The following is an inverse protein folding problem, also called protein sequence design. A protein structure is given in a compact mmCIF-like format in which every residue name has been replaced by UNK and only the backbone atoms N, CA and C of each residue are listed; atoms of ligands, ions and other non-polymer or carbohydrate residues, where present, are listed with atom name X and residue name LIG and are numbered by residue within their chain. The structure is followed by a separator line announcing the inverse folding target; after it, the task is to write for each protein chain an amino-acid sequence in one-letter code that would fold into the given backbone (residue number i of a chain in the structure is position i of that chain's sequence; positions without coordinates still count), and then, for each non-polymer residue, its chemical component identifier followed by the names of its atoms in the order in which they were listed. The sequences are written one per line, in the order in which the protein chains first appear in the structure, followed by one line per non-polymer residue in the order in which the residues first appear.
data_IF_404979610231
#
_entry.id   IF_404979610231
#
_cell.length_a   1.000
_cell.length_b   1.000
_cell.length_c   1.000
_cell.angle_alpha   90.00
_cell.angle_beta   90.00
_cell.angle_gamma   90.00
#
_symmetry.space_group_name_H-M   'P 1'
#
loop_
_entity.id
_entity.type
_entity.pdbx_description
1 polymer ?
#
# COMPACT_ATOMS: atom_id res chain seq x y z
N UNK A 1 21.31 6.83 -46.99
CA UNK A 1 20.61 5.77 -45.86
C UNK A 1 20.23 6.42 -44.99
N UNK A 2 19.15 5.61 -44.83
CA UNK A 2 18.60 5.94 -43.09
C UNK A 2 18.84 4.82 -42.44
N UNK A 3 19.21 4.95 -41.08
CA UNK A 3 19.49 3.69 -40.21
C UNK A 3 19.02 2.67 -40.00
N UNK A 4 18.61 1.14 -39.72
CA UNK A 4 17.93 0.56 -39.30
C UNK A 4 17.19 0.62 -38.32
N UNK A 5 16.25 -0.02 -38.32
CA UNK A 5 15.46 -0.55 -36.45
C UNK A 5 16.83 -1.18 -35.63
N UNK A 6 17.92 -1.93 -36.32
CA UNK A 6 18.70 -2.69 -35.35
C UNK A 6 19.44 -2.04 -35.05
N UNK A 7 20.20 -1.03 -35.83
CA UNK A 7 21.29 -0.02 -35.70
C UNK A 7 20.88 0.78 -34.32
N UNK A 8 19.81 1.44 -34.60
CA UNK A 8 19.34 2.41 -33.81
C UNK A 8 19.70 1.88 -32.46
N UNK A 9 18.92 0.57 -32.04
CA UNK A 9 18.43 -0.06 -31.15
C UNK A 9 19.51 -0.59 -30.29
N UNK A 10 20.92 -1.46 -31.07
CA UNK A 10 22.76 -1.06 -30.80
C UNK A 10 22.84 -0.05 -30.54
N UNK A 11 22.91 1.10 -30.95
CA UNK A 11 23.45 2.30 -30.49
C UNK A 11 22.68 2.90 -29.06
N UNK A 12 21.68 2.49 -29.31
CA UNK A 12 20.82 2.89 -28.06
C UNK A 12 21.21 1.58 -26.59
N UNK A 13 21.42 0.70 -26.71
CA UNK A 13 22.05 -0.25 -25.61
C UNK A 13 23.28 0.15 -25.61
N UNK A 14 24.39 0.76 -26.34
CA UNK A 14 25.81 1.22 -26.13
C UNK A 14 25.94 2.15 -25.38
N UNK A 15 24.58 3.23 -25.44
CA UNK A 15 24.88 4.18 -24.85
C UNK A 15 24.30 3.95 -23.68
N UNK A 16 23.27 3.41 -23.20
CA UNK A 16 22.93 2.94 -21.75
C UNK A 16 23.70 1.99 -20.97
N UNK A 17 25.11 1.31 -22.00
CA UNK A 17 26.08 0.57 -21.41
C UNK A 17 27.40 1.07 -20.80
N UNK A 18 27.42 2.53 -21.44
CA UNK A 18 28.67 3.67 -21.63
C UNK A 18 28.11 4.27 -20.01
N UNK A 19 26.94 4.20 -19.52
CA UNK A 19 26.28 5.22 -18.36
C UNK A 19 26.13 4.19 -17.44
N UNK A 20 26.24 3.35 -17.32
CA UNK A 20 25.86 2.10 -16.41
C UNK A 20 24.09 2.14 -16.01
N UNK A 21 23.42 2.45 -17.27
CA UNK A 21 22.00 2.78 -16.79
C UNK A 21 21.50 1.07 -16.66
N UNK A 22 20.55 0.79 -16.06
CA UNK A 22 19.53 -0.15 -15.11
C UNK A 22 18.51 -0.10 -15.45
N UNK A 23 17.85 -0.77 -15.66
CA UNK A 23 16.25 -0.60 -15.92
C UNK A 23 15.32 -1.39 -14.71
N UNK A 24 14.78 -0.41 -13.96
CA UNK A 24 14.11 -0.96 -12.65
C UNK A 24 12.44 -1.05 -13.47
N UNK A 25 12.18 -2.53 -13.31
CA UNK A 25 10.72 -3.19 -13.14
C UNK A 25 10.14 -3.26 -12.28
N UNK A 26 8.77 -2.41 -11.79
CA UNK A 26 8.00 -2.62 -10.64
C UNK A 26 6.95 -2.85 -11.00
N UNK A 27 5.72 -3.91 -10.55
CA UNK A 27 4.62 -3.94 -10.55
C UNK A 27 4.19 -3.54 -9.98
N UNK A 28 3.43 -2.18 -9.87
CA UNK A 28 2.44 -1.91 -8.45
C UNK A 28 0.79 -2.05 -8.90
N UNK A 29 0.39 -1.97 -7.48
CA UNK A 29 -0.98 -2.22 -7.63
C UNK A 29 -1.94 -0.88 -7.80
N UNK A 30 -3.22 -0.64 -8.18
CA UNK A 30 -4.07 0.53 -8.74
C UNK A 30 -3.49 1.48 -8.12
N UNK A 31 -3.89 1.54 -6.69
CA UNK A 31 -4.00 2.28 -5.14
C UNK A 31 -2.39 2.80 -5.40
N UNK A 32 -1.35 2.32 -5.76
CA UNK A 32 0.29 2.98 -5.78
C UNK A 32 0.34 3.65 -6.55
N UNK A 33 0.10 3.41 -8.15
CA UNK A 33 -0.17 3.73 -8.95
C UNK A 33 -0.64 5.08 -9.12
N UNK A 34 -2.07 5.43 -8.53
CA UNK A 34 -2.78 6.44 -8.38
C UNK A 34 -1.89 7.47 -7.47
N UNK A 35 -1.43 7.18 -6.34
CA UNK A 35 -0.38 7.67 -5.47
C UNK A 35 0.55 8.22 -6.48
N UNK A 36 1.06 7.40 -6.80
CA UNK A 36 2.59 8.30 -7.64
C UNK A 36 2.13 9.27 -8.74
N UNK A 37 0.92 8.71 -9.27
CA UNK A 37 0.16 9.91 -10.55
C UNK A 37 0.07 11.45 -9.17
N UNK A 38 -1.08 11.27 -8.36
CA UNK A 38 -1.15 12.52 -7.59
C UNK A 38 0.48 13.24 -6.87
N UNK A 39 1.45 12.13 -6.65
CA UNK A 39 2.57 13.14 -6.04
C UNK A 39 3.02 13.95 -7.29
N UNK A 40 3.39 13.10 -8.74
CA UNK A 40 3.61 13.77 -9.68
C UNK A 40 3.02 14.87 -10.02
N UNK A 41 1.66 15.26 -10.46
CA UNK A 41 0.99 16.56 -10.14
C UNK A 41 1.41 17.77 -9.75
N UNK A 42 1.29 17.06 -7.88
CA UNK A 42 1.67 18.22 -7.30
C UNK A 42 2.85 18.48 -7.34
N UNK A 43 3.59 17.82 -7.59
CA UNK A 43 5.09 18.11 -7.64
C UNK A 43 5.41 18.87 -9.03
N UNK A 44 4.37 18.86 -9.95
CA UNK A 44 4.75 19.76 -10.93
C UNK A 44 5.85 19.05 -11.93
N UNK A 45 6.28 17.59 -11.81
CA UNK A 45 6.89 16.78 -12.72
C UNK A 45 6.41 16.01 -13.63
N UNK A 46 7.34 16.07 -14.80
CA UNK A 46 6.53 15.74 -16.18
C UNK A 46 5.96 14.33 -16.29
N UNK A 47 7.08 13.73 -15.84
CA UNK A 47 7.09 11.85 -15.81
C UNK A 47 6.92 11.18 -14.49
N UNK A 48 6.65 10.05 -13.98
CA UNK A 48 6.72 9.38 -13.33
C UNK A 48 8.37 9.03 -12.54
N UNK A 49 8.87 8.56 -13.79
CA UNK A 49 10.51 8.25 -13.45
C UNK A 49 11.20 9.10 -13.21
N UNK A 50 10.55 10.19 -13.38
CA UNK A 50 11.69 11.31 -12.39
C UNK A 50 11.22 11.80 -10.54
N UNK A 51 9.72 11.72 -10.51
CA UNK A 51 9.55 11.71 -9.13
C UNK A 51 9.93 10.34 -8.83
N UNK A 52 10.45 9.30 -9.16
CA UNK A 52 11.02 8.24 -8.40
C UNK A 52 12.06 8.39 -7.92
N UNK A 53 13.16 9.04 -9.67
CA UNK A 53 14.75 9.57 -9.01
C UNK A 53 14.98 10.41 -8.07
N UNK A 54 13.68 11.19 -8.18
CA UNK A 54 14.07 12.67 -7.06
C UNK A 54 14.03 11.75 -5.81
N UNK A 55 12.84 11.37 -5.25
CA UNK A 55 12.52 10.75 -4.45
C UNK A 55 13.82 9.75 -3.65
N UNK A 56 14.31 9.28 -4.63
CA UNK A 56 15.94 8.08 -4.02
C UNK A 56 16.55 9.28 -3.73
N UNK A 57 17.14 9.70 -4.96
CA UNK A 57 18.05 10.70 -4.33
C UNK A 57 17.89 11.68 -3.07
N UNK A 58 16.57 11.88 -3.28
CA UNK A 58 16.46 12.80 -1.70
C UNK A 58 16.64 11.55 -0.18
N UNK A 59 16.05 10.79 -0.59
CA UNK A 59 16.27 9.41 0.56
C UNK A 59 18.01 9.36 0.54
N UNK A 60 18.56 9.77 0.05
CA UNK A 60 20.04 9.36 0.05
C UNK A 60 20.74 9.91 0.83
N UNK A 61 19.96 11.57 0.98
CA UNK A 61 21.04 12.42 1.56
C UNK A 61 20.49 12.50 2.88
N UNK A 62 19.22 11.69 3.10
CA UNK A 62 18.57 12.09 4.88
C UNK A 62 19.79 11.41 5.57
N UNK A 63 19.78 11.68 6.97
CA UNK A 63 20.57 11.21 8.02
C UNK A 63 19.64 9.60 8.19
N UNK A 64 20.28 9.09 9.16
CA UNK A 64 20.08 7.79 9.10
C UNK A 64 18.35 7.46 10.05
N UNK A 65 18.34 8.39 10.96
CA UNK A 65 17.23 8.92 11.48
C UNK A 65 16.42 9.45 11.06
N UNK A 66 16.02 10.35 10.14
CA UNK A 66 15.11 10.38 9.09
C UNK A 66 14.76 9.67 8.60
N UNK A 67 15.74 9.21 7.59
CA UNK A 67 15.32 7.91 6.97
C UNK A 67 14.77 6.36 7.36
N UNK A 68 14.51 6.41 8.96
CA UNK A 68 14.46 5.50 9.68
C UNK A 68 12.94 6.21 9.88
N UNK A 69 12.29 6.78 10.31
CA UNK A 69 11.17 7.94 10.19
C UNK A 69 10.19 8.19 9.53
N UNK A 70 11.20 8.55 7.90
CA UNK A 70 10.60 8.39 6.85
C UNK A 70 9.80 7.20 6.14
N UNK A 71 10.25 5.77 6.50
CA UNK A 71 10.62 4.31 5.70
C UNK A 71 9.09 4.32 6.74
N UNK A 72 9.31 4.41 8.00
CA UNK A 72 7.75 4.06 8.91
C UNK A 72 6.63 4.63 8.74
N UNK A 73 5.98 3.86 7.55
CA UNK A 73 4.83 4.68 7.69
C UNK A 73 3.53 4.55 8.86
N UNK A 74 3.08 5.67 9.10
CA UNK A 74 2.38 6.09 10.24
C UNK A 74 1.03 4.97 10.42
N UNK A 75 1.43 3.70 11.46
CA UNK A 75 0.60 3.00 11.61
C UNK A 75 -0.41 3.90 13.20
N UNK A 76 -1.84 4.32 12.48
CA UNK A 76 -3.33 4.19 13.36
C UNK A 76 -3.61 3.52 14.01
N UNK A 77 -2.73 3.81 15.16
CA UNK A 77 -3.22 3.16 16.54
C UNK A 77 -4.82 3.03 16.85
N UNK A 78 -5.55 2.46 16.25
CA UNK A 78 -6.87 2.95 17.10
C UNK A 78 -7.02 2.67 18.22
N UNK A 79 -6.84 3.41 18.95
CA UNK A 79 -7.15 3.88 20.21
C UNK A 79 -8.90 3.57 20.26
N UNK A 80 -9.31 2.82 21.19
CA UNK A 80 -10.96 2.89 21.35
C UNK A 80 -10.99 3.46 22.73
N UNK A 81 -11.68 5.06 22.63
CA UNK A 81 -11.72 5.65 23.83
C UNK A 81 -12.49 4.68 24.90
N UNK A 82 -11.96 5.39 26.25
CA UNK A 82 -12.37 4.74 27.27
C UNK A 82 -14.13 4.80 27.71
N UNK A 83 -14.61 5.41 27.07
CA UNK A 83 -16.13 5.97 27.13
C UNK A 83 -17.17 5.36 26.04
N UNK A 84 -16.47 4.83 24.96
CA UNK A 84 -16.86 4.00 23.75
C UNK A 84 -16.64 2.21 24.18
N UNK A 85 -16.02 2.30 24.97
CA UNK A 85 -15.21 0.79 25.52
C UNK A 85 -16.51 0.65 26.80
N UNK A 86 -16.85 1.80 27.64
CA UNK A 86 -17.81 1.93 29.18
C UNK A 86 -19.30 1.46 28.19
N UNK A 87 -19.30 2.41 27.33
CA UNK A 87 -20.65 1.94 26.79
C UNK A 87 -21.24 1.43 26.19
N UNK A 88 -20.08 0.24 25.22
CA UNK A 88 -20.00 -0.98 24.63
C UNK A 88 -20.37 -1.79 26.04
N UNK A 89 -19.61 -1.93 26.69
CA UNK A 89 -19.98 -2.72 27.89
C UNK A 89 -21.10 -2.74 28.61
N UNK A 90 -21.52 -1.53 28.86
CA UNK A 90 -22.85 -1.01 29.51
C UNK A 90 -23.83 -1.90 28.58
N UNK A 91 -24.13 -1.67 26.91
CA UNK A 91 -24.97 -2.59 26.17
C UNK A 91 -24.78 -3.26 26.06
N UNK A 92 -23.79 -4.34 25.78
CA UNK A 92 -23.62 -5.41 25.82
C UNK A 92 -24.09 -6.31 27.45
N UNK A 93 -24.03 -5.59 28.37
CA UNK A 93 -24.48 -6.58 29.57
C UNK A 93 -26.51 -5.88 29.70
N UNK A 94 -26.79 -5.06 29.07
CA UNK A 94 -28.23 -4.62 29.09
C UNK A 94 -29.19 -5.91 28.00
N UNK A 95 -28.14 -5.56 26.88
CA UNK A 95 -28.74 -6.59 26.17
C UNK A 95 -28.81 -8.38 26.51
N UNK A 96 -27.87 -8.56 27.25
CA UNK A 96 -27.61 -10.32 27.93
C UNK A 96 -28.40 -10.24 28.88
N UNK A 97 -29.27 -9.48 29.16
CA UNK A 97 -30.21 -9.14 30.49
C UNK A 97 -31.76 -9.05 29.71
N UNK A 98 -31.59 -8.25 28.44
CA UNK A 98 -32.82 -8.24 28.04
C UNK A 98 -33.38 -9.57 27.13
N UNK A 99 -32.08 -9.91 26.59
CA UNK A 99 -32.42 -11.43 25.99
C UNK A 99 -31.36 -12.88 26.59
N UNK A 100 -31.52 -13.09 27.89
CA UNK A 100 -30.13 -14.31 27.97
C UNK A 100 -30.00 -15.27 27.11
N UNK A 101 -30.70 -15.87 26.33
CA UNK A 101 -30.77 -16.97 25.38
C UNK A 101 -29.70 -16.72 24.55
N UNK A 102 -28.71 -17.18 24.65
CA UNK A 102 -28.01 -17.28 23.56
C UNK A 102 -28.23 -18.96 22.71
N UNK A 103 -28.87 -18.62 21.62
CA UNK A 103 -28.71 -19.73 20.93
C UNK A 103 -27.58 -20.32 20.70
N UNK A 104 -27.07 -20.95 21.17
CA UNK A 104 -26.27 -22.72 21.19
C UNK A 104 -26.21 -23.49 20.45
N UNK A 105 -25.85 -22.96 19.01
CA UNK A 105 -25.83 -23.61 17.78
C UNK A 105 -24.69 -24.61 18.18
N UNK A 106 -25.42 -25.80 18.50
CA UNK A 106 -24.20 -27.07 18.53
C UNK A 106 -23.75 -27.58 16.97
N UNK A 107 -22.66 -28.05 17.30
CA UNK A 107 -22.21 -28.59 15.99
C UNK A 107 -22.75 -29.62 15.02
N UNK A 108 -23.31 -30.03 15.88
CA UNK A 108 -23.96 -31.23 15.33
C UNK A 108 -25.94 -30.64 14.55
N UNK A 109 -26.18 -28.84 15.02
CA UNK A 109 -27.34 -29.17 13.99
C UNK A 109 -26.96 -27.57 13.06
N UNK A 110 -26.21 -27.86 12.59
CA UNK A 110 -25.69 -27.52 11.16
C UNK A 110 -25.35 -28.51 10.37
N UNK A 111 -25.54 -29.55 10.15
CA UNK A 111 -25.80 -30.86 9.47
C UNK A 111 -26.68 -30.81 9.02
N UNK A 112 -27.91 -30.43 9.48
CA UNK A 112 -29.63 -30.91 9.44
C UNK A 112 -30.01 -30.52 8.09
N UNK A 113 -29.53 -29.19 8.12
CA UNK A 113 -29.92 -28.07 6.97
C UNK A 113 -29.49 -28.44 5.41
N UNK A 114 -28.74 -29.63 4.83
CA UNK A 114 -28.14 -30.07 3.89
C UNK A 114 -29.02 -31.20 3.33
N UNK A 115 -30.30 -31.61 3.74
CA UNK A 115 -30.78 -32.67 3.17
C UNK A 115 -32.32 -32.42 3.03
N UNK A 116 -33.19 -31.42 2.39
CA UNK A 116 -34.31 -31.08 1.89
C UNK A 116 -34.04 -30.69 0.50
#
# INVERSE_FOLDING_TARGET
MAKTVQERSAKAAQKRQAVAEKELRHKVRPGIEQAMERIRLRGQVPIISEVMQIAIMKMDLMTDEELAAFLSYPRHEILIDENVALEFRNQSLAEIRRDPGDEVIAPDQLQSGLHG
#
